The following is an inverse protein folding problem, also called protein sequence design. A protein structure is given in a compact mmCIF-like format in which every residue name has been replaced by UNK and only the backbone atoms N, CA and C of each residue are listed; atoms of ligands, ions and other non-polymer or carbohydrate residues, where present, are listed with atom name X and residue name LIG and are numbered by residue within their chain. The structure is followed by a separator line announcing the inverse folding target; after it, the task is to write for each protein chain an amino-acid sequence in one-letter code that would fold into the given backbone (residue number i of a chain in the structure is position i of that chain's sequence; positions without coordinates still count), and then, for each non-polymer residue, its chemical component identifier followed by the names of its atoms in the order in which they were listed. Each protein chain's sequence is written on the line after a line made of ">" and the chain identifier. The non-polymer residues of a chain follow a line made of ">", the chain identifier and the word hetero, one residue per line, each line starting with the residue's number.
data_IF_064136193579
#
_entry.id   IF_064136193579
#
_cell.length_a   1.000
_cell.length_b   1.000
_cell.length_c   1.000
_cell.angle_alpha   90.00
_cell.angle_beta   90.00
_cell.angle_gamma   90.00
#
_symmetry.space_group_name_H-M   'P 1'
#
loop_
_entity.id
_entity.type
_entity.pdbx_description
1 polymer ?
#
# COMPACT_ATOMS: atom_id res chain seq x y z
N UNK A 1 -5.84 17.77 -18.33
CA UNK A 1 -5.32 17.54 -17.23
C UNK A 1 -5.01 18.51 -16.04
N UNK A 2 -5.24 19.80 -16.86
CA UNK A 2 -4.93 20.73 -15.81
C UNK A 2 -3.54 21.11 -15.43
N UNK A 3 -2.19 20.90 -15.97
CA UNK A 3 -1.15 21.14 -15.90
C UNK A 3 -0.46 20.26 -14.50
N UNK A 4 -1.41 19.87 -13.95
CA UNK A 4 -0.41 18.84 -13.28
C UNK A 4 -1.21 16.73 -12.82
N UNK A 5 -0.05 16.47 -13.20
CA UNK A 5 -0.55 14.97 -13.19
C UNK A 5 -0.47 13.61 -11.88
N UNK A 6 -0.57 12.76 -11.79
CA UNK A 6 -0.43 11.53 -11.01
C UNK A 6 -0.35 10.38 -11.88
N UNK A 7 1.12 10.14 -12.45
CA UNK A 7 1.01 8.73 -13.44
C UNK A 7 1.29 7.53 -12.42
N UNK A 8 1.58 6.63 -13.25
CA UNK A 8 1.29 5.45 -12.98
C UNK A 8 1.35 4.30 -14.33
N UNK A 9 1.63 2.97 -13.85
CA UNK A 9 1.84 2.19 -15.12
C UNK A 9 0.40 1.51 -14.97
N UNK A 10 0.66 0.31 -15.93
CA UNK A 10 -0.65 -0.56 -15.95
C UNK A 10 -1.16 -0.74 -14.52
N UNK A 11 -0.49 -1.48 -13.88
CA UNK A 11 -1.45 -1.28 -12.12
C UNK A 11 -0.70 -0.50 -11.13
N UNK A 12 0.71 -0.26 -11.15
CA UNK A 12 1.10 0.63 -9.95
C UNK A 12 1.79 1.96 -10.38
N UNK A 13 0.89 2.87 -9.16
CA UNK A 13 1.93 3.96 -9.08
C UNK A 13 3.08 4.15 -8.49
N UNK A 14 3.88 4.86 -8.45
CA UNK A 14 5.69 5.04 -8.24
C UNK A 14 5.31 5.76 -6.60
N UNK A 15 4.66 5.27 -5.61
CA UNK A 15 4.12 5.76 -4.73
C UNK A 15 5.34 5.63 -3.63
N UNK A 16 6.17 4.62 -3.41
CA UNK A 16 7.40 4.66 -3.13
C UNK A 16 8.61 5.04 -3.64
N UNK A 17 8.53 5.75 -4.42
CA UNK A 17 9.77 6.90 -5.02
C UNK A 17 9.39 8.09 -4.76
N UNK A 18 8.42 8.70 -3.81
CA UNK A 18 7.66 10.13 -3.80
C UNK A 18 8.88 10.45 -2.96
N UNK A 19 9.81 10.02 -2.17
CA UNK A 19 11.18 10.37 -1.75
C UNK A 19 12.23 11.04 -2.93
N UNK A 20 11.89 10.95 -3.61
CA UNK A 20 13.30 11.50 -4.78
C UNK A 20 12.14 13.06 -5.73
N UNK A 21 10.95 13.15 -5.37
CA UNK A 21 10.62 14.06 -5.96
C UNK A 21 10.95 15.41 -4.93
N UNK A 22 10.75 16.73 -5.74
CA UNK A 22 11.70 17.73 -5.01
C UNK A 22 10.20 18.61 -4.07
N UNK A 23 8.94 17.85 -4.00
CA UNK A 23 8.02 18.30 -3.76
C UNK A 23 7.74 17.51 -2.78
N UNK A 24 8.38 16.30 -2.10
CA UNK A 24 7.89 15.12 -1.64
C UNK A 24 6.65 14.51 -2.14
N UNK A 25 6.07 14.60 -3.51
CA UNK A 25 4.48 14.36 -3.93
C UNK A 25 4.71 13.60 -5.06
N UNK A 26 3.72 13.09 -5.57
CA UNK A 26 3.79 12.46 -6.71
C UNK A 26 2.80 13.12 -7.63
N UNK A 27 2.70 14.36 -7.73
CA UNK A 27 2.19 15.48 -8.54
C UNK A 27 3.37 15.24 -9.54
N UNK A 28 3.45 15.45 -11.07
CA UNK A 28 4.22 15.63 -12.33
C UNK A 28 3.69 16.87 -13.01
N UNK A 29 4.67 17.75 -13.61
CA UNK A 29 4.31 18.96 -14.17
C UNK A 29 4.96 18.70 -15.60
N UNK A 30 5.81 18.03 -15.51
CA UNK A 30 7.19 17.42 -16.90
C UNK A 30 6.61 16.05 -16.88
N UNK A 31 7.69 15.81 -18.07
CA UNK A 31 8.25 14.53 -18.47
C UNK A 31 9.10 13.94 -17.58
N UNK A 32 10.10 15.19 -17.78
CA UNK A 32 11.78 14.37 -16.58
C UNK A 32 10.97 14.19 -14.99
N UNK A 33 10.18 14.80 -14.39
CA UNK A 33 9.61 14.73 -13.22
C UNK A 33 8.57 13.32 -13.26
N UNK A 34 8.29 12.57 -14.19
CA UNK A 34 7.53 11.63 -14.55
C UNK A 34 8.80 10.32 -14.45
N UNK A 35 9.70 10.50 -15.40
CA UNK A 35 11.02 10.04 -15.39
C UNK A 35 11.58 10.06 -14.18
N UNK A 36 11.69 10.44 -13.54
CA UNK A 36 12.60 10.40 -12.12
C UNK A 36 11.99 9.93 -11.43
N UNK A 37 10.54 9.82 -10.97
CA UNK A 37 9.85 8.86 -10.47
C UNK A 37 9.97 7.56 -10.64
N UNK A 38 9.48 7.54 -11.73
CA UNK A 38 9.51 5.88 -12.49
C UNK A 38 10.77 5.57 -12.00
N UNK A 39 11.70 5.65 -12.68
CA UNK A 39 13.17 5.22 -13.03
C UNK A 39 13.33 4.68 -10.79
N UNK A 40 12.82 5.40 -10.07
CA UNK A 40 13.27 4.81 -8.37
C UNK A 40 12.41 4.20 -7.69
N UNK A 41 11.61 3.88 -8.30
CA UNK A 41 10.15 3.12 -8.16
C UNK A 41 9.95 1.59 -8.24
N UNK A 42 10.35 0.62 -7.10
CA UNK A 42 10.51 -0.48 -6.82
C UNK A 42 9.10 -0.85 -7.76
N UNK A 43 8.28 -0.61 -7.46
CA UNK A 43 6.58 -0.93 -7.63
C UNK A 43 6.58 -1.03 -9.28
N UNK A 44 7.14 -0.11 -9.68
CA UNK A 44 6.85 -0.06 -11.17
C UNK A 44 8.42 -0.87 -11.62
N UNK A 45 9.07 -1.32 -11.19
CA UNK A 45 10.13 -2.55 -11.63
C UNK A 45 9.52 -3.83 -11.26
N UNK A 46 8.44 -3.42 -10.49
CA UNK A 46 7.54 -5.35 -10.46
C UNK A 46 6.77 -4.64 -11.52
N UNK A 47 5.76 -4.13 -12.01
CA UNK A 47 5.05 -4.04 -13.42
C UNK A 47 5.50 -4.27 -14.66
N UNK A 48 6.97 -3.98 -14.26
CA UNK A 48 7.52 -4.17 -15.83
C UNK A 48 8.37 -5.92 -16.32
N UNK A 49 8.75 -5.91 -14.72
CA UNK A 49 9.82 -7.29 -14.36
C UNK A 49 8.57 -8.40 -14.19
N UNK A 50 8.17 -8.23 -13.31
CA UNK A 50 7.44 -9.36 -12.32
C UNK A 50 5.92 -9.41 -12.07
N UNK A 51 5.22 -8.56 -12.97
CA UNK A 51 3.54 -8.91 -12.59
C UNK A 51 2.97 -10.20 -12.71
N UNK A 52 3.52 -11.01 -13.76
CA UNK A 52 2.96 -12.50 -13.61
C UNK A 52 3.73 -13.40 -13.00
N UNK A 53 4.27 -12.90 -11.61
CA UNK A 53 5.99 -14.11 -11.13
C UNK A 53 4.67 -15.36 -10.57
N UNK A 54 3.61 -14.30 -9.98
CA UNK A 54 2.52 -15.44 -9.11
C UNK A 54 1.34 -15.95 -9.96
N UNK A 55 1.43 -15.78 -11.01
CA UNK A 55 0.13 -16.72 -11.79
C UNK A 55 0.49 -17.69 -12.25
N UNK A 56 0.08 -18.75 -12.16
CA UNK A 56 0.43 -20.25 -12.51
C UNK A 56 -0.20 -20.62 -14.00
N UNK A 57 -0.59 -19.72 -14.46
CA UNK A 57 -1.56 -19.91 -15.63
C UNK A 57 -0.67 -18.91 -16.91
N UNK A 58 0.71 -18.78 -16.38
CA UNK A 58 1.27 -17.82 -17.12
C UNK A 58 1.82 -18.16 -18.64
N UNK A 59 1.60 -17.05 -19.81
CA UNK A 59 2.44 -17.52 -21.36
C UNK A 59 3.69 -17.14 -21.32
N UNK A 60 3.40 -16.00 -20.62
CA UNK A 60 4.79 -15.03 -20.80
C UNK A 60 5.12 -14.57 -19.34
N UNK A 61 6.37 -14.38 -19.32
CA UNK A 61 7.07 -13.77 -17.93
C UNK A 61 6.76 -12.73 -17.48
N UNK A 62 6.45 -11.15 -18.65
CA UNK A 62 5.70 -9.78 -19.25
C UNK A 62 5.02 -9.76 -19.46
N UNK A 63 4.52 -8.23 -19.35
CA UNK A 63 3.53 -7.78 -20.28
C UNK A 63 4.01 -7.67 -21.91
N UNK A 64 3.22 -7.39 -22.58
CA UNK A 64 3.37 -7.55 -24.18
C UNK A 64 3.25 -5.48 -24.21
N UNK A 65 2.06 -4.99 -23.75
CA UNK A 65 2.18 -3.77 -23.52
C UNK A 65 2.37 -3.09 -22.20
N UNK A 66 2.68 -1.87 -21.98
CA UNK A 66 2.68 -0.98 -21.10
C UNK A 66 2.14 0.48 -21.50
N UNK A 67 1.53 0.67 -20.74
CA UNK A 67 0.37 1.97 -20.43
C UNK A 67 1.02 2.70 -19.33
N UNK A 68 1.69 4.03 -20.05
CA UNK A 68 1.51 5.14 -19.16
C UNK A 68 0.32 6.19 -19.39
N UNK A 69 -0.14 5.87 -17.68
CA UNK A 69 -1.64 6.26 -17.33
C UNK A 69 -1.61 7.78 -16.75
N UNK A 70 -2.04 9.06 -17.45
CA UNK A 70 -1.90 10.35 -16.58
C UNK A 70 -3.29 10.79 -15.96
N UNK A 71 -3.37 10.53 -14.76
CA UNK A 71 -4.80 10.72 -14.19
C UNK A 71 -4.25 12.54 -13.45
N UNK A 72 -5.65 13.31 -13.43
CA UNK A 72 -5.47 14.78 -13.40
C UNK A 72 -5.08 14.77 -11.34
N UNK A 73 -4.43 15.57 -11.04
CA UNK A 73 -3.50 15.97 -9.97
C UNK A 73 -5.12 16.66 -8.70
N UNK A 74 -5.14 16.36 -7.41
CA UNK A 74 -6.17 16.52 -7.09
C UNK A 74 -5.17 17.56 -5.77
N UNK A 75 -5.19 18.43 -5.69
CA UNK A 75 -3.97 19.07 -4.01
C UNK A 75 -5.22 19.08 -3.06
N UNK A 76 -6.70 18.44 -3.28
CA UNK A 76 -7.33 18.89 -2.64
C UNK A 76 -8.12 16.98 -1.33
N UNK A 77 -7.09 16.36 -2.11
CA UNK A 77 -7.73 14.81 -1.96
C UNK A 77 -7.30 14.60 -0.53
N UNK A 78 -8.04 14.29 0.45
CA UNK A 78 -7.80 13.91 1.54
C UNK A 78 -6.93 12.50 1.82
N UNK A 79 -6.07 11.88 2.44
CA UNK A 79 -5.69 10.37 2.47
C UNK A 79 -6.35 9.35 3.17
N UNK A 80 -7.10 10.48 4.58
CA UNK A 80 -8.30 9.61 5.13
C UNK A 80 -9.47 8.94 4.36
N UNK A 81 -9.69 9.59 3.30
CA UNK A 81 -11.14 9.21 2.47
C UNK A 81 -10.66 8.60 1.68
N UNK A 82 -9.66 7.66 1.31
CA UNK A 82 -9.20 6.61 0.51
C UNK A 82 -9.39 5.58 1.60
N UNK A 83 -9.94 4.12 0.78
CA UNK A 83 -10.41 3.26 1.54
C UNK A 83 -9.91 1.70 0.36
N UNK A 84 -9.89 0.96 1.04
CA UNK A 84 -9.86 -0.77 -0.01
C UNK A 84 -10.48 -1.37 0.70
N UNK A 85 -11.52 -2.29 -0.53
CA UNK A 85 -12.16 -3.17 0.01
C UNK A 85 -11.91 -4.35 -0.94
N UNK A 86 -12.43 -5.30 0.14
CA UNK A 86 -11.74 -6.76 -0.30
C UNK A 86 -13.15 -7.76 -0.79
N UNK A 87 -13.48 -7.84 -1.80
CA UNK A 87 -14.31 -8.38 -2.30
C UNK A 87 -14.05 -10.20 -2.99
N UNK A 88 -14.55 -11.14 -1.48
CA UNK A 88 -15.01 -12.40 -2.03
C UNK A 88 -16.11 -13.61 -2.50
N UNK A 89 -15.83 -13.90 -3.41
CA UNK A 89 -17.21 -15.05 -3.97
C UNK A 89 -18.49 -13.89 -4.24
N UNK A 90 -18.01 -13.05 -4.90
CA UNK A 90 -18.98 -11.25 -4.98
C UNK A 90 -19.71 -10.79 -3.71
N UNK A 91 -19.12 -11.22 -3.17
CA UNK A 91 -19.39 -10.36 -1.49
C UNK A 91 -18.11 -9.55 -1.56
N UNK A 92 -18.95 -8.25 -0.84
CA UNK A 92 -17.92 -7.35 0.21
C UNK A 92 -17.71 -7.92 1.43
N UNK A 93 -16.75 -7.94 2.30
CA UNK A 93 -16.10 -8.75 3.29
C UNK A 93 -15.54 -8.18 4.21
N UNK A 94 -14.47 -7.04 3.37
CA UNK A 94 -13.59 -6.07 4.16
C UNK A 94 -13.41 -4.87 3.91
N UNK A 95 -13.28 -3.72 4.38
CA UNK A 95 -12.64 -2.40 4.12
C UNK A 95 -11.84 -2.43 4.95
N UNK A 96 -10.99 -1.56 4.86
CA UNK A 96 -9.72 -0.76 5.65
C UNK A 96 -9.16 0.61 5.21
N UNK A 97 -9.53 1.57 5.76
CA UNK A 97 -8.55 2.33 5.73
C UNK A 97 -7.33 2.19 4.80
N UNK A 98 -6.69 3.44 4.03
CA UNK A 98 -5.81 2.84 3.20
C UNK A 98 -4.47 3.76 3.62
N UNK A 99 -5.01 4.78 4.19
CA UNK A 99 -3.16 5.08 4.91
C UNK A 99 -3.04 5.09 6.29
N UNK A 100 -2.70 4.24 7.15
CA UNK A 100 -2.24 3.61 8.02
C UNK A 100 -1.47 3.99 8.75
N UNK A 101 -0.79 5.15 8.67
CA UNK A 101 0.27 5.61 9.21
C UNK A 101 -0.22 6.78 10.13
N UNK A 102 -1.18 7.28 10.18
CA UNK A 102 -1.96 8.43 10.65
C UNK A 102 -3.18 7.91 10.91
N UNK A 103 -3.64 8.25 12.55
CA UNK A 103 -4.64 8.57 13.08
C UNK A 103 -5.73 9.63 12.84
N UNK A 104 -6.81 9.36 12.37
CA UNK A 104 -7.63 10.52 12.01
C UNK A 104 -9.13 10.42 12.79
N UNK A 105 -9.36 11.10 13.82
CA UNK A 105 -10.67 11.09 14.51
C UNK A 105 -11.57 11.43 13.72
N UNK A 106 -11.88 12.23 13.14
CA UNK A 106 -13.10 12.08 11.99
C UNK A 106 -13.77 10.61 11.44
N UNK A 107 -13.18 9.91 11.44
CA UNK A 107 -12.93 8.63 10.80
C UNK A 107 -13.85 7.26 11.45
N UNK A 108 -13.35 7.82 13.01
CA UNK A 108 -14.00 7.29 14.11
C UNK A 108 -15.64 7.90 13.82
N UNK A 109 -15.64 8.96 14.15
CA UNK A 109 -17.24 9.86 13.83
C UNK A 109 -17.77 9.45 12.97
N UNK A 110 -17.25 9.19 11.55
CA UNK A 110 -18.20 8.56 10.74
C UNK A 110 -18.11 7.29 9.98
N UNK A 111 -17.51 6.45 10.90
CA UNK A 111 -17.38 4.46 10.32
C UNK A 111 -18.94 4.19 9.73
N UNK A 112 -19.93 4.42 10.63
CA UNK A 112 -21.00 3.81 10.46
C UNK A 112 -21.99 4.48 8.87
N UNK A 113 -21.45 5.86 9.18
CA UNK A 113 -22.00 6.11 7.76
C UNK A 113 -21.46 6.03 6.62
N UNK A 114 -20.21 6.00 6.44
CA UNK A 114 -18.77 5.03 5.79
C UNK A 114 -19.12 4.20 4.88
N UNK A 115 -19.38 3.21 5.81
CA UNK A 115 -19.98 1.50 5.95
C UNK A 115 -20.78 1.51 5.35
N UNK A 116 -22.28 1.64 5.73
CA UNK A 116 -23.26 2.01 5.10
C UNK A 116 -23.21 2.65 3.53
N UNK A 117 -22.27 3.48 3.20
CA UNK A 117 -22.61 4.55 1.77
C UNK A 117 -21.72 3.46 0.75
N UNK A 118 -20.31 2.83 1.26
CA UNK A 118 -19.24 1.93 0.56
C UNK A 118 -20.27 0.68 0.70
N UNK A 119 -21.06 0.05 1.33
CA UNK A 119 -21.99 -1.27 0.86
C UNK A 119 -22.76 -0.60 -0.02
N UNK A 120 -23.86 0.29 0.06
CA UNK A 120 -24.24 0.58 -0.95
C UNK A 120 -23.61 1.24 -2.24
N UNK A 121 -22.34 1.72 -2.26
CA UNK A 121 -21.76 2.17 -3.52
C UNK A 121 -21.30 0.46 -4.54
N UNK A 122 -20.69 -0.29 -3.11
CA UNK A 122 -20.46 -1.68 -4.12
C UNK A 122 -21.86 -2.58 -4.62
N UNK A 123 -22.88 -2.37 -4.12
CA UNK A 123 -24.26 -3.37 -4.37
C UNK A 123 -24.36 -2.48 -5.40
N UNK A 124 -24.74 -1.48 -5.69
CA UNK A 124 -25.15 -0.70 -6.90
C UNK A 124 -23.94 -0.43 -7.96
N UNK A 125 -22.72 -0.31 -7.59
CA UNK A 125 -22.15 -0.03 -8.64
C UNK A 125 -21.16 -1.16 -9.39
N UNK A 126 -20.88 -1.90 -8.10
CA UNK A 126 -19.42 -2.72 -8.60
C UNK A 126 -20.30 -4.07 -8.64
N UNK A 127 -20.99 -4.77 -7.64
CA UNK A 127 -20.87 -6.12 -7.64
C UNK A 127 -21.42 -7.01 -8.73
N UNK A 128 -22.46 -6.76 -9.87
CA UNK A 128 -22.33 -6.72 -10.98
C UNK A 128 -21.56 -6.74 -12.51
N UNK A 129 -20.92 -6.27 -12.17
CA UNK A 129 -20.13 -5.27 -13.07
C UNK A 129 -18.89 -5.64 -12.92
N UNK A 130 -18.32 -6.08 -12.15
CA UNK A 130 -16.41 -6.40 -12.43
C UNK A 130 -16.71 -8.07 -12.61
N UNK A 131 -16.18 -8.52 -13.29
CA UNK A 131 -15.86 -10.11 -13.90
C UNK A 131 -16.12 -11.57 -13.00
N UNK A 132 -14.89 -10.61 -12.31
CA UNK A 132 -13.64 -11.23 -11.53
C UNK A 132 -14.73 -11.35 -9.44
N UNK A 133 -15.21 -12.58 -9.39
CA UNK A 133 -15.07 -13.26 -8.07
C UNK A 133 -14.46 -12.57 -7.12
N UNK A 134 -13.20 -12.65 -7.07
CA UNK A 134 -12.19 -12.52 -5.47
C UNK A 134 -10.92 -10.98 -6.10
N UNK A 135 -11.10 -9.97 -5.63
CA UNK A 135 -10.26 -9.30 -5.77
C UNK A 135 -10.29 -8.06 -4.78
N UNK A 136 -9.51 -7.20 -4.50
CA UNK A 136 -9.55 -6.06 -3.92
C UNK A 136 -9.64 -4.76 -5.06
N UNK A 137 -10.55 -3.60 -4.13
CA UNK A 137 -10.46 -2.35 -5.05
C UNK A 137 -10.76 -1.07 -4.24
N UNK A 138 -9.86 -0.33 -4.33
CA UNK A 138 -9.54 1.26 -4.36
C UNK A 138 -10.72 2.24 -4.44
N UNK A 139 -11.10 2.62 -3.54
CA UNK A 139 -11.82 3.88 -3.43
C UNK A 139 -11.88 5.15 -2.82
N UNK A 140 -12.58 6.21 -2.98
CA UNK A 140 -12.03 7.50 -2.75
C UNK A 140 -13.84 8.28 -2.02
N UNK A 141 -13.79 8.39 -0.97
CA UNK A 141 -15.11 8.76 -0.89
C UNK A 141 -14.92 10.65 -0.94
N UNK A 142 -15.45 10.97 -1.72
CA UNK A 142 -15.35 12.86 -1.46
C UNK A 142 -16.40 13.71 -0.78
N UNK A 143 -15.70 14.99 -0.68
CA UNK A 143 -16.52 15.63 0.42
C UNK A 143 -18.28 15.98 0.22
N UNK A 144 -18.59 15.45 -0.73
CA UNK A 144 -19.98 15.97 -1.18
C UNK A 144 -21.00 14.28 -1.15
N UNK A 145 -20.43 13.60 -0.31
CA UNK A 145 -20.42 12.32 -0.11
C UNK A 145 -20.66 11.05 -1.25
N UNK A 146 -19.54 11.65 -2.22
CA UNK A 146 -19.71 10.23 -3.64
C UNK A 146 -18.94 9.16 -3.69
N UNK A 147 -18.80 7.86 -3.55
CA UNK A 147 -18.09 7.27 -3.50
C UNK A 147 -17.36 7.16 -5.45
N UNK A 148 -16.09 7.10 -5.10
CA UNK A 148 -15.38 6.97 -6.58
C UNK A 148 -14.12 5.99 -6.56
N UNK A 149 -14.45 5.07 -7.20
CA UNK A 149 -13.27 3.87 -8.17
C UNK A 149 -11.95 4.84 -7.98
N UNK A 150 -11.11 4.43 -7.30
CA UNK A 150 -9.78 4.70 -7.38
C UNK A 150 -8.93 3.85 -7.97
N UNK A 151 -9.36 2.52 -7.95
CA UNK A 151 -7.68 1.24 -8.49
C UNK A 151 -8.73 0.02 -8.66
N UNK A 152 -8.36 -1.12 -9.13
CA UNK A 152 -8.66 -2.59 -9.21
C UNK A 152 -7.37 -3.18 -8.67
N UNK A 153 -7.19 -4.30 -7.90
CA UNK A 153 -5.72 -4.94 -7.70
C UNK A 153 -6.44 -6.69 -7.30
N UNK A 154 -5.24 -7.41 -7.49
CA UNK A 154 -5.80 -8.90 -7.60
C UNK A 154 -5.73 -9.22 -6.11
N UNK A 155 -6.71 -10.07 -5.94
CA UNK A 155 -6.63 -11.50 -4.50
C UNK A 155 -5.29 -11.31 -4.08
N UNK A 156 -4.47 -10.83 -3.25
CA UNK A 156 -3.04 -11.75 -2.87
C UNK A 156 -2.08 -11.08 -3.54
N UNK A 157 -1.26 -11.59 -3.40
CA UNK A 157 -0.09 -11.42 -4.15
C UNK A 157 0.51 -10.26 -3.93
N UNK A 158 0.95 -9.25 -4.21
CA UNK A 158 1.62 -7.91 -4.09
C UNK A 158 0.67 -7.24 -3.59
N UNK A 159 -0.63 -6.91 -3.79
CA UNK A 159 -1.80 -6.32 -3.13
C UNK A 159 -2.04 -6.43 -1.24
N UNK A 160 -1.48 -5.05 -0.96
CA UNK A 160 -1.55 -4.98 0.84
C UNK A 160 -2.98 -4.40 1.48
N UNK A 161 -2.87 -6.14 2.12
CA UNK A 161 -3.76 -6.01 3.30
C UNK A 161 -4.23 -5.18 4.35
N UNK A 162 -3.42 -4.18 4.01
CA UNK A 162 -3.28 -3.39 5.10
C UNK A 162 -3.79 -3.68 6.57
N UNK A 163 -4.91 -3.00 7.01
CA UNK A 163 -5.17 -3.32 8.32
C UNK A 163 -5.69 -4.35 8.53
N UNK A 164 -5.54 -5.54 7.23
CA UNK A 164 -5.92 -6.74 7.23
C UNK A 164 -4.27 -8.17 6.96
N UNK A 165 -4.87 -9.28 7.32
CA UNK A 165 -4.22 -10.27 7.05
C UNK A 165 -4.76 -10.45 5.89
N UNK A 166 -3.66 -11.92 4.79
CA UNK A 166 -4.63 -12.45 4.19
C UNK A 166 -5.16 -14.07 4.37
N UNK A 167 -4.53 -14.23 5.15
CA UNK A 167 -5.17 -14.94 5.89
C UNK A 167 -6.59 -15.33 6.58
N UNK A 168 -6.79 -14.27 7.56
CA UNK A 168 -8.23 -13.78 7.82
C UNK A 168 -8.86 -13.40 6.73
N UNK A 169 -8.78 -12.71 5.73
CA UNK A 169 -9.54 -12.41 4.70
C UNK A 169 -9.90 -13.59 4.25
N UNK A 170 -9.27 -14.97 4.18
CA UNK A 170 -9.70 -16.27 3.78
C UNK A 170 -10.74 -17.04 4.59
N UNK A 171 -10.68 -16.66 5.61
CA UNK A 171 -11.45 -16.91 6.39
C UNK A 171 -12.69 -16.19 7.36
N UNK A 172 -12.89 -15.12 6.98
CA UNK A 172 -13.76 -13.82 7.14
C UNK A 172 -15.10 -15.00 6.40
N UNK A 173 -16.11 -15.72 7.54
CA UNK A 173 -17.31 -16.44 7.00
C UNK A 173 -18.52 -15.47 6.78
N UNK A 174 -18.79 -14.76 5.77
CA UNK A 174 -19.90 -14.26 5.80
C UNK A 174 -21.28 -14.84 6.17
N UNK A 175 -21.70 -14.61 7.51
CA UNK A 175 -22.63 -15.83 7.77
C UNK A 175 -24.00 -15.17 7.34
N UNK A 176 -24.46 -13.71 7.51
CA UNK A 176 -24.69 -12.85 6.92
C UNK A 176 -24.81 -11.95 5.40
N UNK A 177 -25.65 -11.53 4.50
CA UNK A 177 -24.70 -10.43 3.41
C UNK A 177 -24.62 -9.33 3.86
N UNK A 178 -24.68 -8.94 5.43
CA UNK A 178 -24.45 -7.18 5.57
C UNK A 178 -23.18 -7.44 6.45
N UNK A 179 -22.70 -8.54 6.98
CA UNK A 179 -21.11 -8.74 7.37
C UNK A 179 -19.97 -8.47 7.45
N UNK A 180 -20.04 -7.08 6.74
CA UNK A 180 -18.80 -6.48 6.35
C UNK A 180 -17.73 -5.56 7.32
N UNK A 181 -16.71 -6.47 7.48
CA UNK A 181 -15.30 -5.83 8.73
C UNK A 181 -14.81 -4.66 7.98
N UNK A 182 -15.21 -3.49 8.68
CA UNK A 182 -14.20 -2.16 8.62
C UNK A 182 -13.70 -1.49 9.36
N UNK A 183 -12.39 -2.11 9.22
CA UNK A 183 -11.15 -1.55 9.91
C UNK A 183 -10.76 -0.27 9.65
N UNK A 184 -10.27 0.53 10.64
CA UNK A 184 -10.17 2.14 10.71
C UNK A 184 -8.72 2.01 11.70
N UNK A 185 -7.88 2.72 11.43
CA UNK A 185 -7.16 3.43 12.84
C UNK A 185 -8.07 4.22 14.15
N UNK A 186 -8.48 3.64 14.98
CA UNK A 186 -9.25 3.86 16.14
C UNK A 186 -8.43 5.05 16.82
N UNK A 187 -7.01 4.80 17.27
CA UNK A 187 -6.26 5.96 18.09
C UNK A 187 -4.83 5.57 17.64
N UNK A 188 -4.04 7.16 18.40
CA UNK A 188 -2.70 7.35 17.70
C UNK A 188 -2.06 5.66 18.53
N UNK A 189 -2.13 4.61 18.97
CA UNK A 189 -1.65 3.61 19.17
C UNK A 189 -1.52 2.55 18.42
N UNK A 190 -2.90 2.80 17.54
CA UNK A 190 -3.38 1.92 16.20
C UNK A 190 -2.63 2.12 14.92
N UNK A 191 -1.37 2.82 14.77
CA UNK A 191 -1.07 3.33 13.65
C UNK A 191 -0.08 2.73 12.94
N UNK A 192 0.03 1.90 11.90
CA UNK A 192 0.94 1.12 11.34
C UNK A 192 2.20 1.29 10.80
N UNK A 193 3.49 1.28 10.31
CA UNK A 193 4.75 1.70 9.93
C UNK A 193 3.55 1.56 8.33
N UNK A 194 4.06 2.69 7.65
CA UNK A 194 3.70 2.58 6.14
C UNK A 194 4.92 1.58 5.35
N UNK A 195 4.34 1.16 4.09
CA UNK A 195 5.49 0.45 3.56
C UNK A 195 6.31 1.19 2.87
N UNK A 196 7.63 1.68 3.33
CA UNK A 196 8.57 2.23 2.65
C UNK A 196 9.24 1.09 2.41
N UNK A 197 9.24 0.49 1.09
CA UNK A 197 9.85 -0.31 0.44
C UNK A 197 11.89 -0.20 0.52
N UNK A 198 11.79 1.08 1.09
CA UNK A 198 13.37 1.20 0.23
C UNK A 198 14.03 1.50 2.14
N UNK A 199 14.51 0.61 2.27
CA UNK A 199 16.07 1.14 2.99
C UNK A 199 17.25 1.46 2.63
N UNK A 200 17.84 2.44 3.66
CA UNK A 200 19.34 2.51 2.80
C UNK A 200 20.00 1.07 2.53
N UNK A 201 20.85 1.19 1.62
CA UNK A 201 21.88 -0.28 1.19
C UNK A 201 22.44 -0.86 2.75
N UNK A 202 22.55 0.38 3.05
CA UNK A 202 23.72 -0.03 4.23
C UNK A 202 22.51 -0.71 5.71
N UNK A 203 21.59 -0.91 5.49
CA UNK A 203 20.50 -1.54 6.14
C UNK A 203 20.34 -3.30 5.87
N UNK A 204 21.08 -3.11 4.91
CA UNK A 204 20.79 -4.75 3.96
C UNK A 204 22.32 -5.50 3.91
N UNK A 205 22.98 -4.08 3.73
CA UNK A 205 24.51 -5.30 3.38
C UNK A 205 25.22 -5.60 5.28
N UNK A 206 25.08 -6.90 4.85
CA UNK A 206 25.79 -7.73 6.10
C UNK A 206 27.67 -8.32 5.49
N UNK A 207 27.70 -7.78 4.45
CA UNK A 207 29.10 -7.78 3.69
C UNK A 207 30.23 -7.71 4.69
N UNK A 208 31.63 -8.42 4.39
CA UNK A 208 32.67 -8.01 5.25
C UNK A 208 33.33 -6.36 4.77
N UNK A 209 32.82 -6.02 6.03
CA UNK A 209 33.71 -4.40 5.76
C UNK A 209 32.02 -3.04 5.96
N UNK A 210 30.63 -3.93 5.99
CA UNK A 210 29.55 -3.12 5.95
C UNK A 210 29.89 -2.56 7.33
N UNK A 211 28.76 -1.26 7.37
CA UNK A 211 28.26 -0.69 8.45
C UNK A 211 28.22 -1.97 9.59
N UNK A 212 27.32 -3.24 9.18
CA UNK A 212 27.11 -3.86 10.46
C UNK A 212 27.86 -4.63 10.97
N UNK A 213 28.88 -4.80 9.86
CA UNK A 213 30.07 -6.31 10.21
C UNK A 213 30.73 -5.03 10.85
N UNK A 214 31.32 -3.61 11.00
CA UNK A 214 31.74 -2.94 11.79
C UNK A 214 31.10 -2.62 13.33
N UNK A 215 29.56 -2.90 13.31
CA UNK A 215 28.81 -2.63 14.44
C UNK A 215 29.14 -3.85 15.33
N UNK A 216 29.14 -5.01 14.78
CA UNK A 216 29.05 -5.99 15.34
C UNK A 216 30.86 -6.68 16.00
N UNK A 217 31.53 -6.27 14.87
CA UNK A 217 32.65 -6.24 15.75
C UNK A 217 33.27 -5.68 16.77
N UNK A 218 32.62 -4.13 16.34
CA UNK A 218 32.66 -3.36 17.76
C UNK A 218 32.20 -3.94 19.17
N UNK A 219 31.26 -4.30 19.09
CA UNK A 219 29.73 -4.45 19.90
C UNK A 219 30.52 -5.96 20.83
N UNK A 220 31.27 -6.73 19.80
CA UNK A 220 32.05 -8.03 20.38
C UNK A 220 32.88 -7.87 20.91
N UNK A 221 34.08 -6.89 20.64
CA UNK A 221 35.23 -6.47 21.54
C UNK A 221 34.81 -5.71 22.94
N UNK A 222 34.11 -4.53 22.96
CA UNK A 222 33.20 -4.12 23.93
C UNK A 222 32.44 -5.37 25.12
N UNK A 223 32.14 -6.31 24.28
CA UNK A 223 31.81 -7.03 25.35
C UNK A 223 32.55 -8.06 26.40
N UNK A 224 34.06 -8.56 25.36
CA UNK A 224 34.92 -9.16 25.73
C UNK A 224 35.85 -7.81 26.87
N UNK A 225 35.88 -6.68 26.67
CA UNK A 225 36.49 -5.71 27.41
C UNK A 225 35.97 -6.04 28.79
N UNK A 226 34.08 -5.35 28.81
CA UNK A 226 33.49 -5.77 30.28
C UNK A 226 33.56 -6.74 30.80
N UNK A 227 33.49 -8.13 30.13
CA UNK A 227 33.62 -9.55 30.76
C UNK A 227 34.96 -9.35 31.76
N UNK A 228 36.29 -8.96 30.88
CA UNK A 228 37.78 -8.85 32.00
C UNK A 228 37.43 -7.92 33.02
N UNK A 229 36.91 -6.61 32.50
CA UNK A 229 36.64 -5.76 33.23
C UNK A 229 35.93 -6.21 34.75
N UNK A 230 35.14 -7.28 35.02
CA UNK A 230 34.16 -7.42 35.58
C UNK A 230 34.85 -8.82 36.68
N UNK A 231 36.03 -10.12 35.97
CA UNK A 231 36.82 -10.49 36.23
C UNK A 231 37.96 -9.71 37.16
N UNK A 232 38.46 -8.79 36.76
CA UNK A 232 39.63 -8.14 37.55
C UNK A 232 38.91 -7.28 38.62
N UNK A 233 37.71 -7.46 38.82
CA UNK A 233 37.19 -6.56 40.38
C UNK A 233 36.84 -7.69 41.34
N UNK A 234 36.87 -8.58 41.08
CA UNK A 234 36.41 -9.91 42.24
C UNK A 234 37.45 -10.37 43.03
#
# INVERSE_FOLDING_TARGET
>A
LGGSVFPKLNWSAPKDSAWISTSATLRCTTFSEIALLFRASDSLVHDLCHAYDSCQDKSSSRPHNFFLALRKWYPSLKPEMEFRCFVRNHKLIGISQREVTTFYPVLVEKKDDLLLQIQGFFNNCVRTKFELENYAFDIYVTNNERVKIVDFNTWGGFTLSLLFTWDELEHIHSEEEDDVEFRIVEDRCGVRPGLKTAVPYDYLDTSSGSGWDQFLRNADEELRQQSRSTEAGA
#
